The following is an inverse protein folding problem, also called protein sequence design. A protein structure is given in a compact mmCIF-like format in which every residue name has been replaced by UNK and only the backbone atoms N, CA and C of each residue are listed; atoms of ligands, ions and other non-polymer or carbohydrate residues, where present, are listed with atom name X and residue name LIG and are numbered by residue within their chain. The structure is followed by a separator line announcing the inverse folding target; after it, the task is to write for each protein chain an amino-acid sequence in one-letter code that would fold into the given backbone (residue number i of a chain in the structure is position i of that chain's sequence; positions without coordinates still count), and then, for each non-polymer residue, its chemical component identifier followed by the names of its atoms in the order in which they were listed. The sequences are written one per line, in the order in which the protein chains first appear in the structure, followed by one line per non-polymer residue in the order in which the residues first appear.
data_IF_695218117748
#
_entry.id   IF_695218117748
#
_cell.length_a   1.000
_cell.length_b   1.000
_cell.length_c   1.000
_cell.angle_alpha   90.00
_cell.angle_beta   90.00
_cell.angle_gamma   90.00
#
_symmetry.space_group_name_H-M   'P 1'
#
loop_
_entity.id
_entity.type
_entity.pdbx_description
1 polymer ?
#
# COMPACT_ATOMS: atom_id res chain seq x y z
N UNK A 1 -11.35 8.49 18.90
CA UNK A 1 -11.79 8.68 17.32
C UNK A 1 -11.17 10.00 16.66
N UNK A 2 -11.18 10.18 15.95
CA UNK A 2 -10.74 11.62 15.34
C UNK A 2 -12.24 11.88 14.80
N UNK A 3 -12.42 12.98 14.48
CA UNK A 3 -13.84 13.60 14.29
C UNK A 3 -13.73 13.57 12.38
N UNK A 4 -14.46 12.26 12.07
CA UNK A 4 -15.06 11.85 11.08
C UNK A 4 -15.40 12.70 10.04
N UNK A 5 -15.98 13.82 10.20
CA UNK A 5 -16.45 14.97 9.69
C UNK A 5 -15.30 15.78 9.35
N UNK A 6 -14.53 15.95 10.25
CA UNK A 6 -12.99 17.34 9.78
C UNK A 6 -12.36 16.16 8.68
N UNK A 7 -12.60 14.86 8.88
CA UNK A 7 -11.07 14.08 8.29
C UNK A 7 -11.88 14.00 6.75
N UNK A 8 -13.11 14.01 6.57
CA UNK A 8 -13.75 14.39 5.21
C UNK A 8 -13.51 15.19 4.79
N UNK A 9 -13.46 16.25 5.36
CA UNK A 9 -12.90 17.95 4.91
C UNK A 9 -11.36 18.09 4.58
N UNK A 10 -10.59 17.39 5.58
CA UNK A 10 -9.26 17.39 4.94
C UNK A 10 -9.17 16.54 3.65
N UNK A 11 -9.88 15.23 3.75
CA UNK A 11 -9.39 14.76 2.40
C UNK A 11 -9.96 15.26 1.18
N UNK A 12 -10.97 15.80 1.36
CA UNK A 12 -11.85 16.99 0.01
C UNK A 12 -10.46 17.78 -0.34
N UNK A 13 -10.11 18.68 0.60
CA UNK A 13 -9.01 19.24 0.68
C UNK A 13 -7.88 19.37 0.26
N UNK A 14 -6.91 17.96 0.73
CA UNK A 14 -6.37 17.17 -0.14
C UNK A 14 -6.16 17.19 -1.52
N UNK A 15 -7.51 16.28 -1.73
CA UNK A 15 -7.97 15.76 -3.19
C UNK A 15 -7.81 17.42 -4.14
N UNK A 16 -8.54 18.24 -3.59
CA UNK A 16 -8.44 19.61 -4.56
C UNK A 16 -7.46 19.82 -4.74
N UNK A 17 -6.48 20.00 -3.68
CA UNK A 17 -4.88 20.30 -4.00
C UNK A 17 -3.92 19.38 -4.83
N UNK A 18 -4.23 17.99 -5.52
CA UNK A 18 -3.68 17.18 -5.96
C UNK A 18 -3.23 15.76 -5.05
N UNK A 19 -4.10 15.74 -4.05
CA UNK A 19 -3.89 14.67 -3.11
C UNK A 19 -2.76 14.73 -2.08
N UNK A 20 -1.67 15.81 -2.27
CA UNK A 20 -1.00 16.14 -0.77
C UNK A 20 -0.72 17.77 -0.68
N UNK A 21 -0.25 17.81 0.33
CA UNK A 21 -0.10 19.63 0.73
C UNK A 21 1.34 19.37 1.62
N UNK A 22 1.60 20.54 2.47
CA UNK A 22 2.42 20.60 3.02
C UNK A 22 1.33 21.15 4.27
N UNK A 23 1.66 20.77 5.19
CA UNK A 23 1.14 20.62 6.94
C UNK A 23 0.63 22.43 6.82
N UNK A 24 1.56 23.41 7.07
CA UNK A 24 1.59 24.60 6.65
C UNK A 24 0.49 25.17 6.16
N UNK A 25 0.44 24.53 4.70
CA UNK A 25 -0.44 25.08 3.61
C UNK A 25 -1.66 24.36 3.88
N UNK A 26 -2.21 23.37 4.36
CA UNK A 26 -2.82 22.55 4.85
C UNK A 26 -4.27 23.29 6.13
N UNK A 27 -3.57 24.40 6.87
CA UNK A 27 -3.43 24.65 7.67
C UNK A 27 -4.20 26.00 7.60
N UNK A 28 -3.79 26.72 6.53
CA UNK A 28 -4.66 28.03 5.96
C UNK A 28 -6.26 27.42 5.56
N UNK A 29 -6.43 26.59 5.08
CA UNK A 29 -8.06 25.81 4.87
C UNK A 29 -8.67 25.08 5.91
N UNK A 30 -8.07 25.44 7.49
CA UNK A 30 -8.83 24.75 8.51
C UNK A 30 -8.54 26.38 9.70
N UNK A 31 -9.65 26.18 10.71
CA UNK A 31 -9.55 27.09 12.05
C UNK A 31 -8.92 26.02 12.91
N UNK A 32 -8.15 25.37 12.99
CA UNK A 32 -7.33 24.58 13.51
C UNK A 32 -5.98 25.23 13.76
N UNK A 33 -5.20 25.46 15.34
CA UNK A 33 -3.79 25.53 15.34
C UNK A 33 -3.04 24.38 14.63
N UNK A 34 -2.06 24.30 14.42
CA UNK A 34 -0.97 23.91 13.71
C UNK A 34 -0.72 22.04 14.39
N UNK A 35 -0.74 22.37 16.20
CA UNK A 35 -0.84 21.37 17.08
C UNK A 35 -1.93 20.53 17.28
N UNK A 36 -3.22 21.19 17.02
CA UNK A 36 -4.92 20.28 16.96
C UNK A 36 -4.52 19.59 15.47
N UNK A 37 -4.24 20.68 14.64
CA UNK A 37 -4.41 19.54 13.01
C UNK A 37 -3.62 18.74 13.19
N UNK A 38 -2.32 18.39 13.90
CA UNK A 38 -1.29 17.53 13.57
C UNK A 38 -2.28 16.39 14.08
N UNK A 39 -2.43 16.70 15.67
CA UNK A 39 -3.13 15.71 16.49
C UNK A 39 -4.52 14.68 15.91
N UNK A 40 -4.82 15.58 14.97
CA UNK A 40 -6.56 14.91 14.15
C UNK A 40 -6.02 14.16 13.28
N UNK A 41 -4.90 14.80 12.41
CA UNK A 41 -4.42 13.65 11.42
C UNK A 41 -3.62 12.37 12.24
N UNK A 42 -2.44 12.48 13.25
CA UNK A 42 -2.04 11.37 13.77
C UNK A 42 -3.36 10.74 14.51
N UNK A 43 -4.73 11.07 14.95
CA UNK A 43 -5.28 10.24 15.58
C UNK A 43 -6.30 9.19 14.01
N UNK A 44 -6.15 10.10 13.04
CA UNK A 44 -6.99 9.33 11.94
C UNK A 44 -5.74 8.12 11.46
N UNK A 45 -4.49 8.39 11.67
CA UNK A 45 -3.47 7.73 11.28
C UNK A 45 -3.50 7.34 9.70
N UNK A 46 -2.04 6.47 9.47
CA UNK A 46 -1.29 6.49 8.61
C UNK A 46 -2.55 5.96 7.01
N UNK A 47 -3.29 5.22 7.68
CA UNK A 47 -4.24 4.62 6.16
C UNK A 47 -5.47 5.85 5.96
N UNK A 48 -5.52 6.60 6.34
CA UNK A 48 -6.30 7.98 6.09
C UNK A 48 -5.25 9.10 5.67
N UNK A 49 -4.73 9.64 6.42
CA UNK A 49 -3.42 10.79 6.39
C UNK A 49 -2.16 10.37 6.50
N UNK A 50 -1.12 9.72 5.80
CA UNK A 50 0.38 9.85 6.41
C UNK A 50 1.12 11.25 5.77
N UNK A 51 1.63 11.22 7.04
CA UNK A 51 2.59 12.55 7.62
C UNK A 51 3.50 11.95 7.65
N UNK A 52 4.57 12.81 6.66
CA UNK A 52 5.75 12.68 6.49
C UNK A 52 7.18 13.94 6.70
N UNK A 53 7.64 13.90 7.44
CA UNK A 53 8.71 14.77 7.13
C UNK A 53 9.34 15.12 6.37
N UNK A 54 10.36 16.19 5.42
CA UNK A 54 10.87 16.35 4.16
C UNK A 54 12.05 17.25 4.82
N UNK A 55 12.66 16.97 3.83
CA UNK A 55 13.44 18.27 3.77
C UNK A 55 13.06 19.28 2.68
N UNK A 56 12.85 20.41 2.71
CA UNK A 56 12.98 21.17 1.59
C UNK A 56 14.15 21.87 0.65
N UNK A 57 14.24 21.35 -0.31
CA UNK A 57 15.42 22.03 -1.17
C UNK A 57 14.22 23.47 -2.24
N UNK A 58 14.87 24.49 -2.37
CA UNK A 58 14.51 25.52 -2.98
C UNK A 58 14.67 24.85 -4.38
N UNK A 59 13.82 25.03 -5.17
CA UNK A 59 13.53 24.72 -6.44
C UNK A 59 12.43 23.61 -6.82
N UNK A 60 12.05 24.02 -7.91
CA UNK A 60 10.54 23.39 -8.48
C UNK A 60 10.29 21.83 -8.55
N UNK A 61 8.95 20.95 -8.02
CA UNK A 61 8.89 19.94 -7.37
C UNK A 61 9.44 19.08 -8.97
N UNK A 62 9.97 18.32 -9.14
CA UNK A 62 11.05 17.90 -9.50
C UNK A 62 10.90 16.06 -9.30
N UNK A 63 9.68 15.58 -10.31
CA UNK A 63 8.94 14.47 -9.76
C UNK A 63 9.99 13.30 -9.33
N UNK A 64 11.07 13.38 -10.10
CA UNK A 64 12.66 12.57 -10.01
C UNK A 64 13.16 12.85 -8.66
N UNK A 65 13.18 14.10 -8.27
CA UNK A 65 13.85 14.09 -6.50
C UNK A 65 12.83 13.88 -5.90
N UNK A 66 11.80 13.70 -6.14
CA UNK A 66 10.75 13.73 -5.34
C UNK A 66 10.28 12.66 -5.41
N UNK A 67 10.55 11.67 -5.73
CA UNK A 67 10.51 10.07 -6.06
C UNK A 67 11.73 9.38 -5.48
N UNK A 68 13.00 9.71 -5.71
CA UNK A 68 14.15 9.73 -4.86
C UNK A 68 13.86 10.20 -2.99
N UNK A 69 13.42 11.44 -3.03
CA UNK A 69 12.97 11.36 -1.47
C UNK A 69 11.92 10.29 -0.70
N UNK A 70 11.05 9.61 -1.60
CA UNK A 70 10.33 8.50 -0.95
C UNK A 70 11.08 7.55 -0.81
N UNK A 71 12.30 7.36 -1.25
CA UNK A 71 12.99 5.91 -1.25
C UNK A 71 14.14 5.62 0.32
N UNK A 72 13.76 6.66 0.93
CA UNK A 72 14.84 6.54 2.20
C UNK A 72 15.86 7.32 1.76
N UNK A 73 15.93 8.77 1.96
CA UNK A 73 17.34 9.27 2.01
C UNK A 73 17.30 9.56 2.94
N UNK A 74 18.25 9.63 3.61
CA UNK A 74 18.90 10.47 5.32
C UNK A 74 20.01 11.45 4.44
N UNK A 75 19.78 12.40 3.82
CA UNK A 75 20.27 13.22 3.49
C UNK A 75 20.78 14.20 4.83
N UNK A 76 21.59 14.51 5.17
CA UNK A 76 22.08 15.63 5.79
C UNK A 76 22.83 16.70 5.46
N UNK A 77 21.47 17.68 5.65
CA UNK A 77 22.27 19.13 4.62
C UNK A 77 21.12 19.83 5.28
N UNK A 78 21.53 20.99 6.26
CA UNK A 78 20.74 22.12 6.82
C UNK A 78 19.76 22.86 5.93
N UNK A 79 19.02 22.06 5.53
CA UNK A 79 17.34 23.20 4.66
C UNK A 79 16.32 22.57 5.84
N UNK A 80 15.62 23.88 5.88
CA UNK A 80 14.23 23.96 6.41
C UNK A 80 13.63 22.88 6.22
N UNK A 81 13.53 21.45 7.28
CA UNK A 81 12.78 20.75 7.77
C UNK A 81 11.01 20.67 7.64
N UNK A 82 10.05 20.47 6.53
CA UNK A 82 8.94 20.69 6.61
C UNK A 82 7.88 19.67 6.68
N UNK A 83 6.42 19.65 7.31
CA UNK A 83 5.82 18.07 7.19
C UNK A 83 4.98 17.95 5.87
N UNK A 84 4.81 16.87 5.03
CA UNK A 84 3.94 16.96 4.71
C UNK A 84 3.19 15.74 4.57
N UNK A 85 1.76 16.34 4.23
CA UNK A 85 0.72 15.52 4.75
C UNK A 85 -0.27 14.80 2.83
N UNK A 86 0.07 13.50 3.16
CA UNK A 86 -0.95 13.02 1.88
C UNK A 86 -2.08 12.30 2.26
N UNK A 87 -3.04 12.03 1.31
CA UNK A 87 -4.13 11.55 1.64
C UNK A 87 -4.24 9.90 0.71
N UNK A 88 -4.47 9.15 2.15
CA UNK A 88 -4.10 7.78 1.81
C UNK A 88 -5.97 6.93 1.60
N UNK A 89 -6.34 5.74 0.70
CA UNK A 89 -7.68 5.60 1.13
C UNK A 89 -7.46 3.71 1.00
N UNK A 90 -7.72 3.04 1.70
CA UNK A 90 -8.16 1.96 1.38
C UNK A 90 -9.28 1.25 0.12
N UNK A 91 -9.86 2.58 -0.08
CA UNK A 91 -11.10 2.12 -1.25
C UNK A 91 -10.18 1.54 -2.92
N UNK A 92 -11.04 0.62 -3.61
CA UNK A 92 -10.45 0.40 -4.81
C UNK A 92 -11.32 0.08 -5.52
N UNK A 93 -11.11 -0.17 -6.44
CA UNK A 93 -12.09 -0.74 -7.71
C UNK A 93 -12.24 -2.51 -7.80
N UNK A 94 -13.71 -2.67 -8.11
CA UNK A 94 -13.95 -3.86 -8.00
C UNK A 94 -13.41 -4.53 -9.38
N UNK A 95 -12.48 -5.52 -9.30
CA UNK A 95 -12.20 -6.10 -10.23
C UNK A 95 -13.20 -6.63 -11.03
N UNK A 96 -13.68 -7.98 -10.73
CA UNK A 96 -15.15 -8.12 -10.69
C UNK A 96 -16.00 -8.04 -11.72
N UNK A 97 -16.31 -6.28 -11.26
CA UNK A 97 -17.23 -5.37 -11.96
C UNK A 97 -16.84 -5.04 -13.15
N UNK A 98 -15.50 -4.84 -13.37
CA UNK A 98 -14.58 -4.14 -14.31
C UNK A 98 -15.03 -5.78 -15.50
N UNK A 99 -15.33 -6.93 -15.22
CA UNK A 99 -15.97 -7.47 -16.22
C UNK A 99 -16.87 -8.55 -16.36
N UNK A 100 -17.92 -7.41 -15.26
CA UNK A 100 -18.96 -8.03 -15.30
C UNK A 100 -20.03 -8.83 -14.73
N UNK A 101 -18.83 -9.40 -13.85
CA UNK A 101 -18.80 -10.67 -12.83
C UNK A 101 -19.45 -10.19 -11.55
N UNK A 102 -20.01 -9.19 -11.16
CA UNK A 102 -19.99 -8.47 -9.70
C UNK A 102 -21.60 -8.04 -9.55
N UNK A 103 -22.44 -8.56 -8.46
CA UNK A 103 -23.67 -7.96 -7.99
C UNK A 103 -24.09 -6.62 -7.09
N UNK A 104 -22.84 -7.78 -5.72
CA UNK A 104 -22.80 -6.62 -4.81
C UNK A 104 -21.28 -7.08 -4.34
N UNK A 105 -20.76 -5.77 -3.88
CA UNK A 105 -19.31 -6.36 -3.03
C UNK A 105 -19.00 -4.44 -2.18
N UNK A 106 -18.08 -4.65 -1.36
CA UNK A 106 -17.18 -3.61 -0.46
C UNK A 106 -16.71 -2.68 -1.53
N UNK A 107 -16.41 -2.78 -2.88
CA UNK A 107 -15.47 -2.61 -3.43
C UNK A 107 -16.25 -1.39 -4.39
N UNK A 108 -15.89 -0.05 -5.50
CA UNK A 108 -16.47 0.52 -5.92
C UNK A 108 -16.66 0.19 -7.21
N UNK A 109 -18.15 0.38 -7.92
CA UNK A 109 -18.61 -0.22 -9.07
C UNK A 109 -18.86 1.32 -9.91
N UNK A 110 -17.82 1.54 -10.68
CA UNK A 110 -17.53 2.63 -11.90
C UNK A 110 -16.14 1.73 -13.07
N UNK A 111 -16.99 2.61 -14.29
CA UNK A 111 -15.76 2.60 -15.49
C UNK A 111 -14.53 3.10 -15.04
N UNK A 112 -13.72 1.81 -15.03
CA UNK A 112 -11.84 2.44 -14.83
C UNK A 112 -11.26 3.06 -15.82
N UNK A 113 -12.25 3.28 -17.13
CA UNK A 113 -11.42 4.09 -18.40
C UNK A 113 -12.42 5.52 -18.23
N UNK A 114 -13.27 5.82 -17.78
CA UNK A 114 -14.02 7.00 -17.50
C UNK A 114 -13.68 7.79 -16.33
N UNK A 115 -12.69 6.68 -15.33
CA UNK A 115 -11.91 7.27 -14.03
C UNK A 115 -10.70 7.71 -14.96
N UNK A 116 -10.03 7.16 -15.32
CA UNK A 116 -8.63 7.44 -16.54
C UNK A 116 -9.05 8.65 -17.18
N UNK A 117 -10.50 9.25 -17.44
CA UNK A 117 -10.97 9.79 -18.97
C UNK A 117 -10.30 9.72 -20.24
N UNK A 118 -10.30 8.08 -19.97
CA UNK A 118 -10.23 7.50 -21.51
C UNK A 118 -11.42 7.21 -22.51
N UNK A 119 -12.55 6.76 -21.51
CA UNK A 119 -13.43 6.45 -21.97
C UNK A 119 -14.57 7.40 -23.47
N UNK A 120 -14.24 6.57 -24.11
CA UNK A 120 -14.84 7.15 -25.62
C UNK A 120 -16.20 7.59 -25.68
N UNK A 121 -16.77 7.65 -24.57
CA UNK A 121 -18.26 8.16 -24.52
C UNK A 121 -18.87 9.36 -23.34
N UNK A 122 -17.81 9.99 -23.33
CA UNK A 122 -17.91 11.36 -22.61
C UNK A 122 -19.27 11.64 -22.06
N UNK A 123 -20.02 11.88 -23.20
CA UNK A 123 -21.19 12.32 -23.13
C UNK A 123 -22.66 11.31 -23.07
N UNK A 124 -21.90 10.34 -23.55
CA UNK A 124 -23.36 9.15 -23.90
C UNK A 124 -23.41 7.70 -23.38
N UNK A 125 -24.31 7.42 -21.94
CA UNK A 125 -24.30 7.01 -21.45
C UNK A 125 -24.92 5.15 -22.02
N UNK A 126 -25.31 5.14 -23.42
CA UNK A 126 -25.46 4.01 -24.11
C UNK A 126 -24.71 3.11 -24.63
N UNK A 127 -23.69 3.51 -24.45
CA UNK A 127 -22.98 2.29 -24.82
C UNK A 127 -21.60 1.63 -24.12
N UNK A 128 -21.37 2.64 -22.76
CA UNK A 128 -20.58 1.91 -21.83
C UNK A 128 -21.61 0.59 -21.04
N UNK A 129 -20.68 -0.47 -21.19
CA UNK A 129 -21.97 -1.38 -20.00
C UNK A 129 -21.37 -1.46 -18.60
N UNK A 130 -20.46 -0.20 -18.39
CA UNK A 130 -19.80 0.14 -16.90
C UNK A 130 -20.31 1.30 -16.72
N UNK A 131 -20.92 1.32 -15.13
CA UNK A 131 -21.70 2.69 -14.23
C UNK A 131 -20.69 3.72 -14.97
N UNK A 132 -20.80 5.24 -14.92
CA UNK A 132 -19.95 5.86 -14.63
C UNK A 132 -20.24 7.14 -13.17
N UNK A 133 -21.62 6.63 -12.94
CA UNK A 133 -22.24 7.33 -11.86
C UNK A 133 -21.29 6.76 -10.56
N UNK A 134 -20.51 7.26 -9.72
CA UNK A 134 -20.02 7.30 -8.65
C UNK A 134 -21.12 7.28 -7.66
N UNK A 135 -22.76 7.81 -7.23
CA UNK A 135 -23.66 8.17 -6.47
C UNK A 135 -24.53 6.36 -6.67
N UNK A 136 -23.98 5.73 -7.60
CA UNK A 136 -24.83 4.47 -7.81
C UNK A 136 -25.34 4.24 -6.13
N UNK A 137 -26.30 3.43 -5.21
CA UNK A 137 -26.60 2.87 -4.44
C UNK A 137 -25.42 1.85 -3.47
N UNK A 138 -24.62 1.03 -4.21
CA UNK A 138 -23.52 0.48 -3.64
C UNK A 138 -22.58 1.13 -4.02
N UNK A 139 -22.32 1.88 -4.78
CA UNK A 139 -20.65 2.95 -4.76
C UNK A 139 -21.05 4.04 -2.73
N UNK A 140 -22.62 4.88 -3.00
CA UNK A 140 -22.80 5.50 -1.77
C UNK A 140 -22.29 4.39 -0.65
N UNK A 141 -22.86 3.14 -0.28
CA UNK A 141 -22.02 2.77 0.73
C UNK A 141 -20.54 2.30 0.73
N UNK A 142 -20.07 2.14 -0.02
CA UNK A 142 -18.68 2.01 -0.24
C UNK A 142 -18.04 3.33 0.26
N UNK A 143 -17.86 4.62 -0.42
CA UNK A 143 -17.55 5.89 -0.02
C UNK A 143 -17.66 6.26 1.80
N UNK A 144 -19.08 5.85 2.05
CA UNK A 144 -19.28 6.52 3.35
C UNK A 144 -18.36 5.28 4.63
N UNK A 145 -18.22 3.64 4.13
CA UNK A 145 -17.56 3.20 5.08
C UNK A 145 -16.04 3.30 4.63
N UNK A 146 -15.56 4.48 3.81
CA UNK A 146 -14.31 4.36 3.55
C UNK A 146 -14.54 6.42 4.37
N UNK A 147 -15.07 6.95 4.29
CA UNK A 147 -15.09 7.97 5.38
C UNK A 147 -14.94 8.96 3.89
N UNK A 148 -14.94 9.15 2.70
CA UNK A 148 -14.76 9.29 1.79
C UNK A 148 -16.47 9.58 0.72
N UNK A 149 -17.06 9.89 1.19
CA UNK A 149 -18.53 10.62 1.07
C UNK A 149 -18.79 11.80 0.83
N UNK A 150 -18.75 12.49 0.37
CA UNK A 150 -18.74 13.97 -0.56
C UNK A 150 -17.71 14.31 -1.21
N UNK A 151 -16.82 13.60 -1.47
CA UNK A 151 -15.74 14.14 -2.88
C UNK A 151 -16.47 13.94 -3.92
N UNK A 152 -15.61 14.80 -4.81
CA UNK A 152 -16.44 14.92 -6.17
C UNK A 152 -15.90 13.80 -7.24
N UNK A 153 -16.50 13.83 -8.39
CA UNK A 153 -15.78 13.17 -9.36
C UNK A 153 -14.31 13.39 -9.87
N UNK A 154 -13.61 14.53 -9.63
CA UNK A 154 -12.32 15.00 -10.30
C UNK A 154 -11.43 14.61 -9.02
N UNK A 155 -12.32 14.76 -7.71
CA UNK A 155 -11.24 14.59 -6.10
C UNK A 155 -11.09 13.17 -5.95
N UNK A 156 -12.49 12.41 -6.14
CA UNK A 156 -12.35 10.67 -5.86
C UNK A 156 -10.74 10.31 -7.16
N UNK A 157 -10.83 10.47 -8.75
CA UNK A 157 -9.84 10.31 -9.59
C UNK A 157 -8.34 10.45 -8.75
N UNK A 158 -8.31 11.25 -8.13
CA UNK A 158 -7.20 11.95 -7.66
C UNK A 158 -7.03 11.02 -6.75
N UNK A 159 -7.58 10.22 -5.17
CA UNK A 159 -7.69 9.68 -4.22
C UNK A 159 -7.23 8.33 -4.86
N UNK A 160 -7.76 8.16 -5.76
CA UNK A 160 -7.67 6.76 -6.32
C UNK A 160 -6.81 6.29 -7.30
N UNK A 161 -6.33 7.26 -7.81
CA UNK A 161 -5.14 7.03 -8.92
C UNK A 161 -4.43 6.57 -7.96
N UNK A 162 -3.72 8.08 -6.46
CA UNK A 162 -2.65 7.71 -5.24
C UNK A 162 -2.54 6.25 -5.13
N UNK A 163 -3.89 5.65 -5.13
CA UNK A 163 -4.10 4.48 -3.44
C UNK A 163 -4.47 3.14 -4.52
N UNK A 164 -4.92 3.18 -6.19
CA UNK A 164 -5.46 1.64 -6.31
C UNK A 164 -4.45 1.37 -7.15
N UNK A 165 -3.56 0.53 -7.26
CA UNK A 165 -2.89 -0.47 -8.22
C UNK A 165 -3.26 -0.60 -9.35
N UNK A 166 -5.21 -0.84 -9.19
CA UNK A 166 -5.37 -0.94 -10.66
C UNK A 166 -6.06 0.03 -11.61
N UNK A 167 -5.42 1.28 -10.94
CA UNK A 167 -5.41 2.65 -11.81
C UNK A 167 -4.25 3.27 -13.05
N UNK A 168 -3.05 2.56 -11.89
CA UNK A 168 -1.87 2.35 -13.14
C UNK A 168 -1.54 1.73 -14.14
N UNK A 169 -0.41 1.92 -14.94
CA UNK A 169 -0.04 1.17 -16.18
C UNK A 169 0.27 -0.40 -15.61
N UNK A 170 -0.05 -1.53 -16.39
CA UNK A 170 -0.05 -2.56 -16.54
C UNK A 170 1.43 -2.73 -16.24
N UNK A 171 1.99 -3.89 -15.00
CA UNK A 171 3.20 -4.61 -14.32
C UNK A 171 3.81 -5.11 -15.69
N UNK A 172 5.06 -5.02 -16.35
CA UNK A 172 5.45 -6.40 -17.37
C UNK A 172 5.72 -7.96 -16.32
N UNK A 173 4.97 -8.86 -16.55
CA UNK A 173 5.36 -9.56 -16.14
C UNK A 173 6.41 -10.86 -16.30
N UNK A 174 7.08 -10.38 -17.61
CA UNK A 174 8.65 -10.89 -18.13
C UNK A 174 9.69 -10.19 -17.35
N UNK A 175 9.35 -9.28 -16.95
CA UNK A 175 10.24 -8.37 -15.93
C UNK A 175 10.59 -9.29 -14.81
N UNK A 176 9.37 -9.33 -13.90
CA UNK A 176 9.09 -9.83 -12.58
C UNK A 176 9.14 -11.11 -12.63
N UNK A 177 9.72 -11.74 -13.83
CA UNK A 177 10.04 -13.55 -13.86
C UNK A 177 11.12 -14.09 -13.50
N UNK A 178 11.93 -13.09 -12.67
CA UNK A 178 13.27 -13.59 -12.76
C UNK A 178 14.19 -13.01 -14.07
N UNK A 179 16.11 -13.26 -13.76
CA UNK A 179 16.48 -13.10 -15.13
C UNK A 179 17.08 -11.81 -14.47
N UNK A 180 18.07 -10.94 -15.45
CA UNK A 180 18.81 -9.60 -14.72
C UNK A 180 18.05 -8.28 -14.00
N UNK A 181 18.33 -7.96 -13.20
CA UNK A 181 17.88 -6.45 -12.33
C UNK A 181 17.18 -5.49 -13.47
N UNK A 182 17.29 -5.12 -14.69
CA UNK A 182 17.22 -4.29 -14.96
C UNK A 182 15.95 -4.45 -16.04
N UNK A 183 15.99 -5.97 -16.81
CA UNK A 183 14.82 -6.21 -17.51
C UNK A 183 14.33 -7.26 -17.45
N UNK A 184 15.08 -8.36 -16.65
CA UNK A 184 14.62 -9.67 -16.27
C UNK A 184 14.63 -10.43 -17.95
N UNK A 185 13.78 -10.97 -18.05
CA UNK A 185 13.32 -11.50 -19.17
C UNK A 185 12.40 -10.68 -20.22
N UNK A 186 12.52 -9.60 -19.80
CA UNK A 186 11.70 -8.57 -21.37
C UNK A 186 12.30 -8.05 -22.00
N UNK A 187 11.93 -8.62 -23.77
CA UNK A 187 12.88 -8.78 -24.58
C UNK A 187 12.49 -7.13 -25.23
N UNK A 188 11.67 -6.63 -24.53
CA UNK A 188 10.98 -5.37 -25.61
C UNK A 188 11.98 -3.55 -25.05
N UNK A 189 12.97 -4.55 -23.15
CA UNK A 189 13.37 -3.62 -22.91
C UNK A 189 12.70 -2.44 -22.45
N UNK A 190 13.17 -1.26 -23.11
CA UNK A 190 12.36 0.55 -23.04
C UNK A 190 11.88 0.34 -23.86
N UNK A 191 11.74 -0.17 -25.08
CA UNK A 191 10.76 -0.23 -25.77
C UNK A 191 9.31 -1.02 -25.18
N UNK A 192 9.36 -1.72 -24.02
CA UNK A 192 8.20 -1.98 -23.21
C UNK A 192 7.00 -1.37 -23.06
N UNK A 193 5.55 -1.30 -23.22
CA UNK A 193 5.05 -0.29 -22.59
C UNK A 193 4.34 -0.60 -21.39
N UNK A 194 4.45 -1.73 -20.91
CA UNK A 194 4.28 -1.70 -19.14
C UNK A 194 5.44 -1.58 -18.19
N UNK A 195 5.03 -1.54 -17.04
CA UNK A 195 6.39 -1.11 -16.11
C UNK A 195 6.93 -2.00 -15.52
N UNK A 196 8.72 -1.61 -15.74
CA UNK A 196 9.42 -2.50 -15.28
C UNK A 196 9.79 -2.08 -13.44
N UNK A 197 8.62 -2.66 -13.18
CA UNK A 197 8.86 -2.37 -11.61
C UNK A 197 8.53 -3.44 -10.47
N UNK A 198 9.14 -4.07 -9.55
CA UNK A 198 8.18 -4.84 -8.29
C UNK A 198 7.19 -5.10 -8.37
N UNK A 199 6.26 -5.86 -9.03
CA UNK A 199 5.35 -6.13 -8.84
C UNK A 199 4.09 -6.53 -7.66
N UNK A 200 5.47 -6.99 -6.31
CA UNK A 200 4.81 -7.09 -5.08
C UNK A 200 5.09 -5.54 -4.47
N UNK A 201 5.75 -5.07 -4.85
CA UNK A 201 5.70 -3.16 -4.32
C UNK A 201 4.41 -2.55 -4.39
N UNK A 202 4.14 -2.42 -5.68
CA UNK A 202 2.90 -2.07 -6.16
C UNK A 202 1.46 -2.47 -5.68
N UNK A 203 1.87 -3.38 -5.11
CA UNK A 203 0.32 -4.22 -4.32
C UNK A 203 0.83 -3.72 -2.83
N UNK A 204 2.10 -3.70 -2.06
CA UNK A 204 2.30 -3.55 -1.04
C UNK A 204 2.47 -4.88 -0.18
N UNK A 205 2.91 -5.68 -0.79
CA UNK A 205 3.38 -7.29 -0.48
C UNK A 205 4.91 -7.27 -0.73
N UNK A 206 5.52 -6.47 -1.45
CA UNK A 206 7.19 -7.23 -0.93
C UNK A 206 7.75 -7.05 0.24
N UNK A 207 7.99 -8.22 0.29
CA UNK A 207 8.62 -9.17 1.60
C UNK A 207 10.59 -8.75 1.66
N UNK A 208 11.12 -8.18 0.43
CA UNK A 208 12.36 -8.33 0.34
C UNK A 208 13.10 -6.98 1.07
N UNK A 209 13.74 -7.28 1.50
CA UNK A 209 14.49 -5.53 2.24
C UNK A 209 15.62 -5.10 1.07
N UNK A 210 16.35 -5.88 0.59
CA UNK A 210 17.06 -5.67 -1.03
C UNK A 210 16.55 -6.37 -1.86
N UNK A 211 15.30 -5.76 -2.34
CA UNK A 211 14.54 -6.64 -3.82
C UNK A 211 15.36 -6.47 -5.20
N UNK A 212 15.89 -7.29 -5.81
CA UNK A 212 16.51 -6.81 -7.33
C UNK A 212 15.62 -6.45 -8.04
N UNK A 213 14.09 -5.66 -7.90
CA UNK A 213 13.35 -5.47 -8.42
C UNK A 213 13.03 -3.79 -8.29
N UNK A 214 13.00 -3.37 -9.18
CA UNK A 214 12.86 -1.39 -8.96
C UNK A 214 11.66 -1.28 -8.55
N UNK A 215 11.87 -0.29 -6.78
CA UNK A 215 10.81 0.13 -6.36
C UNK A 215 10.02 1.37 -6.80
N UNK A 216 10.98 2.08 -7.81
CA UNK A 216 10.80 3.29 -8.33
C UNK A 216 9.74 3.49 -9.63
N UNK A 217 8.54 4.24 -9.79
CA UNK A 217 7.21 4.24 -10.74
C UNK A 217 7.66 5.38 -11.16
N UNK A 218 8.82 6.21 -10.96
CA UNK A 218 8.96 7.69 -11.49
C UNK A 218 10.62 7.90 -11.90
N UNK A 219 10.94 7.63 -12.90
CA UNK A 219 12.19 7.22 -13.86
C UNK A 219 12.12 7.79 -14.92
N UNK A 220 12.85 8.05 -16.12
CA UNK A 220 12.84 8.59 -17.34
C UNK A 220 12.13 8.10 -18.60
N UNK A 221 12.21 6.63 -18.38
CA UNK A 221 11.43 5.60 -18.99
C UNK A 221 9.97 5.56 -18.40
N UNK A 222 9.82 5.56 -17.49
CA UNK A 222 8.55 5.64 -17.01
C UNK A 222 7.40 7.04 -17.20
N UNK A 223 8.28 8.17 -16.82
CA UNK A 223 7.75 9.26 -17.30
C UNK A 223 7.12 9.07 -18.61
N UNK A 224 7.99 9.14 -19.95
CA UNK A 224 7.45 9.20 -20.88
C UNK A 224 5.87 8.37 -21.03
N UNK A 225 6.08 6.69 -20.30
CA UNK A 225 4.60 5.77 -20.57
C UNK A 225 3.70 7.05 -19.90
N UNK A 226 3.81 7.27 -18.46
CA UNK A 226 3.18 8.06 -17.72
C UNK A 226 2.13 8.92 -18.63
N UNK A 227 3.10 9.81 -19.36
CA UNK A 227 2.59 10.93 -20.08
C UNK A 227 1.82 10.80 -21.69
N UNK A 228 2.64 9.57 -22.11
CA UNK A 228 1.60 9.17 -22.98
C UNK A 228 0.09 8.68 -23.02
N UNK A 229 0.17 7.65 -21.65
CA UNK A 229 -1.35 7.57 -21.14
C UNK A 229 -1.96 8.38 -20.46
N UNK A 230 -1.53 9.82 -20.65
CA UNK A 230 -2.45 10.73 -19.85
C UNK A 230 -2.30 10.51 -18.26
N UNK A 231 -1.62 9.96 -17.87
CA UNK A 231 -1.80 10.13 -16.43
C UNK A 231 -1.21 11.01 -15.78
N UNK A 232 -1.92 11.58 -14.21
CA UNK A 232 -1.44 12.20 -13.66
C UNK A 232 -0.09 12.09 -12.83
N UNK A 233 0.95 12.70 -13.46
CA UNK A 233 2.23 12.17 -12.60
C UNK A 233 2.39 12.80 -11.07
N UNK A 234 1.55 13.84 -10.53
CA UNK A 234 1.90 14.26 -9.32
C UNK A 234 0.97 13.24 -8.64
N UNK A 235 0.25 12.23 -9.06
CA UNK A 235 -0.89 11.30 -8.70
C UNK A 235 -0.02 9.84 -8.53
N UNK A 236 0.80 9.51 -9.78
CA UNK A 236 1.83 8.46 -9.39
C UNK A 236 3.30 8.70 -7.90
N UNK A 237 3.50 10.00 -8.13
CA UNK A 237 4.38 10.32 -7.23
C UNK A 237 3.92 10.44 -6.03
N UNK A 238 2.59 10.39 -5.03
CA UNK A 238 1.74 10.22 -4.46
C UNK A 238 1.56 8.94 -4.07
N UNK A 239 1.79 8.12 -5.25
CA UNK A 239 1.79 6.94 -5.16
C UNK A 239 3.09 5.84 -4.49
N UNK A 240 3.90 6.30 -5.29
CA UNK A 240 5.23 6.35 -4.85
C UNK A 240 5.61 6.43 -4.01
N UNK A 241 5.18 7.54 -2.65
CA UNK A 241 5.18 7.94 -1.38
C UNK A 241 4.58 6.62 -0.53
N UNK A 242 3.52 6.80 -0.96
CA UNK A 242 2.11 5.92 -0.20
C UNK A 242 2.88 4.14 -0.06
N UNK A 243 3.08 3.87 -1.29
CA UNK A 243 3.56 2.26 -1.56
C UNK A 243 5.26 2.57 -0.80
N UNK A 244 6.07 3.25 -0.87
CA UNK A 244 7.21 3.59 -0.10
C UNK A 244 7.34 3.21 1.64
N UNK A 245 6.12 4.10 1.89
CA UNK A 245 6.05 4.26 3.48
C UNK A 245 5.33 2.42 3.91
N UNK A 246 4.34 1.75 2.97
CA UNK A 246 3.95 0.83 3.61
C UNK A 246 4.81 -0.52 3.47
N UNK A 247 5.89 -0.19 2.35
CA UNK A 247 6.85 -1.15 2.04
C UNK A 247 8.25 -0.93 3.22
N UNK A 248 8.25 -0.11 4.16
CA UNK A 248 8.87 0.43 4.80
C UNK A 248 8.15 -0.25 6.34
N UNK A 249 6.87 0.26 6.74
CA UNK A 249 5.71 -0.50 7.61
C UNK A 249 5.75 -2.16 7.69
N UNK A 250 6.10 -2.60 6.39
CA UNK A 250 6.12 -3.71 6.26
C UNK A 250 7.07 -4.62 6.95
N UNK A 251 7.89 -4.13 6.40
CA UNK A 251 9.51 -4.54 7.04
C UNK A 251 9.64 -4.27 8.17
N UNK A 252 9.53 -3.63 8.90
CA UNK A 252 9.07 -2.87 10.41
C UNK A 252 8.34 -4.09 11.25
N UNK A 253 7.39 -4.51 10.39
CA UNK A 253 6.35 -5.39 11.44
C UNK A 253 6.76 -6.70 11.14
N UNK A 254 7.41 -7.50 10.02
CA UNK A 254 8.24 -8.58 10.11
C UNK A 254 9.19 -8.64 10.98
N UNK A 255 10.30 -7.67 10.77
CA UNK A 255 11.86 -7.63 11.21
C UNK A 255 10.91 -8.01 13.37
N UNK A 256 10.28 -7.10 13.56
CA UNK A 256 9.91 -7.40 15.02
C UNK A 256 9.12 -8.77 15.06
N UNK A 257 8.44 -9.45 14.47
CA UNK A 257 7.95 -10.68 14.06
C UNK A 257 8.74 -11.81 14.62
N UNK A 258 10.38 -11.76 13.81
CA UNK A 258 11.57 -12.55 13.57
C UNK A 258 12.16 -12.39 15.12
N UNK A 259 12.28 -10.85 15.68
CA UNK A 259 12.66 -10.84 16.95
C UNK A 259 11.67 -11.34 18.12
N UNK A 260 10.72 -11.38 18.24
CA UNK A 260 9.56 -11.90 19.26
C UNK A 260 10.17 -13.69 19.37
N UNK A 261 9.95 -13.87 17.66
CA UNK A 261 9.63 -15.54 17.50
C UNK A 261 11.45 -15.77 18.09
N UNK A 262 11.95 -15.45 18.08
CA UNK A 262 13.75 -15.63 18.41
C UNK A 262 13.44 -15.52 20.10
N UNK A 263 13.37 -14.44 20.69
CA UNK A 263 13.29 -14.37 22.32
C UNK A 263 11.68 -15.88 22.68
N UNK A 264 10.95 -15.59 22.00
CA UNK A 264 10.44 -17.11 22.59
C UNK A 264 11.02 -18.05 23.04
N UNK A 265 12.11 -18.21 21.60
CA UNK A 265 13.32 -19.36 21.51
C UNK A 265 13.83 -19.55 22.58
N UNK A 266 14.78 -18.46 22.70
CA UNK A 266 15.58 -18.42 23.79
C UNK A 266 15.09 -18.31 25.38
N UNK A 267 13.84 -18.17 25.62
CA UNK A 267 13.29 -18.53 26.72
C UNK A 267 13.39 -19.68 27.38
N UNK A 268 12.45 -20.60 26.61
CA UNK A 268 12.78 -21.92 26.29
C UNK A 268 14.25 -22.54 26.82
N UNK A 269 15.33 -22.35 26.11
CA UNK A 269 16.66 -23.12 26.16
C UNK A 269 17.03 -22.45 27.59
N UNK A 270 16.79 -21.25 28.26
CA UNK A 270 16.91 -20.81 29.38
C UNK A 270 16.16 -21.88 30.50
N UNK A 271 15.00 -22.29 29.97
CA UNK A 271 14.21 -23.08 31.40
C UNK A 271 14.65 -24.58 31.12
N UNK A 272 15.50 -24.82 30.06
CA UNK A 272 15.99 -26.54 29.94
C UNK A 272 17.28 -26.40 30.85
N UNK A 273 17.75 -25.15 31.31
CA UNK A 273 19.06 -25.40 31.23
C UNK A 273 19.11 -25.16 32.72
N UNK A 274 18.30 -24.88 33.63
CA UNK A 274 17.68 -24.84 34.82
C UNK A 274 17.24 -25.79 35.44
N UNK A 275 16.50 -26.58 34.64
CA UNK A 275 16.00 -28.07 35.22
C UNK A 275 17.53 -29.19 35.34
N UNK A 276 17.94 -29.24 34.69
CA UNK A 276 19.14 -29.95 34.70
C UNK A 276 20.04 -30.13 35.53
N UNK A 277 19.52 -29.25 36.93
CA UNK A 277 20.72 -29.19 37.95
C UNK A 277 19.88 -29.70 39.42
N UNK A 278 18.80 -30.33 39.23
CA UNK A 278 18.29 -31.03 40.61
C UNK A 278 17.65 -32.17 40.24
N UNK A 279 17.98 -33.10 41.14
CA UNK A 279 17.60 -34.23 42.03
C UNK A 279 18.48 -35.72 40.98
N UNK A 280 19.92 -36.01 41.33
CA UNK A 280 20.42 -37.61 41.09
C UNK A 280 19.93 -37.83 42.69
N UNK A 281 19.12 -38.72 42.67
CA UNK A 281 18.27 -39.61 43.49
C UNK A 281 17.92 -40.64 43.09
N UNK A 282 18.45 -41.89 42.83
CA UNK A 282 17.82 -42.65 42.54
C UNK A 282 16.96 -43.94 43.91
N UNK A 283 16.30 -45.29 44.43
CA UNK A 283 16.74 -46.02 43.75
C UNK A 283 15.17 -47.35 42.96
N UNK A 284 16.29 -48.18 42.56
CA UNK A 284 15.93 -49.65 42.39
C UNK A 284 14.42 -50.16 41.86
N UNK A 285 14.73 -51.20 41.37
CA UNK A 285 13.90 -51.89 40.32
C UNK A 285 13.48 -53.08 41.32
N UNK A 286 12.27 -54.02 41.16
CA UNK A 286 12.07 -55.32 40.65
C UNK A 286 11.08 -55.20 39.62
N UNK A 287 11.03 -56.21 38.70
CA UNK A 287 10.57 -57.27 37.69
C UNK A 287 9.73 -58.84 38.60
N UNK A 288 8.78 -58.95 38.23
CA UNK A 288 7.80 -60.08 36.94
C UNK A 288 6.64 -59.92 36.89
N UNK A 289 5.83 -60.44 36.05
CA UNK A 289 5.43 -61.57 35.46
C UNK A 289 5.42 -61.48 34.43
N UNK A 290 4.80 -62.68 33.12
CA UNK A 290 4.00 -63.18 32.22
C UNK A 290 2.38 -62.96 32.47
N UNK A 291 1.97 -63.76 31.30
CA UNK A 291 1.84 -64.06 30.05
C UNK A 291 0.34 -63.83 29.54
N UNK A 292 -0.31 -63.80 28.44
CA UNK A 292 -0.99 -64.69 27.37
C UNK A 292 -1.52 -64.26 26.61
N UNK A 293 -1.53 -64.67 24.93
CA UNK A 293 -2.21 -65.17 23.91
C UNK A 293 -2.86 -64.06 23.26
N UNK A 294 -2.04 -64.01 21.88
CA UNK A 294 -2.96 -64.16 20.57
C UNK A 294 -4.22 -64.95 20.17
N UNK A 295 -5.17 -65.30 19.58
CA UNK A 295 -4.19 -65.12 18.10
C UNK A 295 -5.18 -63.92 16.90
N UNK A 296 -4.87 -64.12 15.67
CA UNK A 296 -5.28 -64.27 14.26
C UNK A 296 -6.46 -63.56 14.24
N UNK A 297 -7.17 -62.87 12.59
CA UNK A 297 -6.42 -62.97 11.20
C UNK A 297 -7.78 -62.66 10.48
N UNK A 298 -7.05 -61.17 9.24
CA UNK A 298 -7.74 -61.67 7.86
C UNK A 298 -7.63 -60.34 7.61
N UNK A 299 -6.57 -60.65 6.00
CA UNK A 299 -6.74 -59.18 5.21
C UNK A 299 -7.74 -59.73 4.40
N UNK A 300 -8.05 -58.44 2.90
CA UNK A 300 -6.96 -57.97 2.64
C UNK A 300 -7.16 -56.32 2.07
#
# INVERSE_FOLDING_TARGET
MADLTVCSFLTKVLCANGGRMFLQDLRGHVELSEAKLRDVLQRAGPERFLLQEVEMKEGLWDAEAEAAAGAGGAGSGGGASAWRVVAVSSARLCARYQRGECQACDQLHFCRRHMLGKCPHRDCWSTCSLSHDIHTPVNIQVLKNHGIFGLNEAQLRILLLQNDPCLLPEVCLLYNKGGDPLYGYCNLKDKCTKFHVCKAFVRGECKLQTCKRSHQLIHATALKLLQEQGLSIPSVVNFQIISAYKHMELHKMLENKDNSATECSQGLEKQRTQEARAGEGRPLVPIPAQSARKPYLGKP
#
